data_IF_726741280703
#
_entry.id   IF_726741280703
#
_cell.length_a   1.000
_cell.length_b   1.000
_cell.length_c   1.000
_cell.angle_alpha   90.00
_cell.angle_beta   90.00
_cell.angle_gamma   90.00
#
_symmetry.space_group_name_H-M   'P 1'
#
loop_
_entity.id
_entity.type
_entity.pdbx_description
1 polymer ?
#
# COMPACT_ATOMS: atom_id res chain seq x y z
N UNK A 1 22.12 19.33 0.29
CA UNK A 1 23.16 19.11 0.69
C UNK A 1 22.86 17.75 1.56
N UNK A 2 23.99 16.82 1.88
CA UNK A 2 25.40 16.60 1.67
C UNK A 2 25.83 15.12 1.37
N UNK A 3 25.95 14.52 0.20
CA UNK A 3 25.96 12.93 0.43
C UNK A 3 27.41 12.54 1.23
N UNK A 4 27.05 12.81 2.54
CA UNK A 4 28.41 12.14 3.12
C UNK A 4 29.32 10.75 2.53
N UNK A 5 30.54 11.22 2.81
CA UNK A 5 31.02 9.80 2.15
C UNK A 5 30.93 8.94 3.87
N UNK A 6 30.80 7.89 2.92
CA UNK A 6 30.48 6.43 4.01
C UNK A 6 28.83 6.74 4.16
N UNK A 7 27.72 5.63 3.82
CA UNK A 7 26.92 5.37 4.24
C UNK A 7 26.49 4.88 5.56
N UNK A 8 26.08 5.98 5.88
CA UNK A 8 25.95 5.90 7.60
C UNK A 8 25.00 4.26 8.00
N UNK A 9 24.97 3.01 9.04
CA UNK A 9 24.68 1.92 8.79
C UNK A 9 23.45 2.49 9.83
N UNK A 10 22.16 2.91 9.67
CA UNK A 10 21.43 3.26 10.70
C UNK A 10 20.59 1.94 11.28
N UNK A 11 20.04 2.28 12.47
CA UNK A 11 19.40 1.18 13.43
C UNK A 11 18.26 1.29 13.17
N UNK A 12 17.71 0.19 13.16
CA UNK A 12 16.64 -0.37 12.37
C UNK A 12 15.37 -0.25 13.71
N UNK A 13 15.65 0.02 14.87
CA UNK A 13 14.93 0.46 15.93
C UNK A 13 14.42 1.74 15.34
N UNK A 14 15.71 2.60 15.30
CA UNK A 14 15.19 3.65 14.93
C UNK A 14 14.29 4.24 13.95
N UNK A 15 14.23 3.27 13.03
CA UNK A 15 12.59 3.52 11.79
C UNK A 15 11.64 3.51 12.11
N UNK A 16 11.56 2.54 13.46
CA UNK A 16 10.01 2.20 13.67
C UNK A 16 9.11 3.22 14.28
N UNK A 17 7.84 3.93 13.53
CA UNK A 17 7.21 4.49 13.87
C UNK A 17 6.26 4.54 15.15
N UNK A 18 5.85 3.35 15.76
CA UNK A 18 5.50 2.78 16.54
C UNK A 18 5.68 3.47 18.46
N UNK A 19 4.98 3.76 19.13
CA UNK A 19 5.30 4.28 20.42
C UNK A 19 4.48 3.36 21.43
N UNK A 20 3.26 2.23 20.76
CA UNK A 20 2.85 1.07 21.51
C UNK A 20 1.48 0.71 20.41
N UNK A 21 1.59 -0.54 21.23
CA UNK A 21 0.86 -1.91 20.23
C UNK A 21 0.30 -2.37 21.62
N UNK A 22 -1.63 -2.07 21.09
CA UNK A 22 -2.63 -1.64 22.64
C UNK A 22 -3.88 -2.65 21.99
N UNK A 23 -2.92 -4.02 22.62
CA UNK A 23 -4.05 -5.05 22.32
C UNK A 23 -4.16 -5.60 20.11
N UNK A 24 -5.52 -4.86 19.54
CA UNK A 24 -5.46 -5.18 18.64
C UNK A 24 -4.98 -3.69 17.93
N UNK A 25 -4.60 -2.79 18.09
CA UNK A 25 -4.43 -1.56 17.40
C UNK A 25 -2.47 -1.45 17.73
N UNK A 26 -2.26 -0.39 16.93
CA UNK A 26 -1.22 0.02 17.13
C UNK A 26 -1.11 1.74 17.37
N UNK A 27 -0.73 2.45 17.80
CA UNK A 27 -0.08 3.75 18.23
C UNK A 27 1.09 4.34 17.94
N UNK A 28 1.13 5.47 16.85
CA UNK A 28 2.19 5.92 16.25
C UNK A 28 2.85 6.95 16.54
N UNK A 29 3.91 7.42 16.76
CA UNK A 29 4.26 8.53 17.73
C UNK A 29 3.38 9.68 17.07
N UNK A 30 3.17 10.08 16.10
CA UNK A 30 2.07 11.03 15.73
C UNK A 30 0.92 11.26 16.24
N UNK A 31 0.73 9.97 17.15
CA UNK A 31 -0.66 9.96 16.97
C UNK A 31 -2.07 9.05 16.17
N UNK A 32 -1.15 8.73 15.34
CA UNK A 32 -1.88 8.03 14.37
C UNK A 32 -2.30 6.77 14.90
N UNK A 33 -3.50 6.11 14.64
CA UNK A 33 -4.02 4.60 15.12
C UNK A 33 -4.39 4.11 14.31
N UNK A 34 -4.06 2.70 14.04
CA UNK A 34 -3.96 2.06 12.95
C UNK A 34 -4.12 0.45 13.73
N UNK A 35 -5.34 -0.34 12.40
CA UNK A 35 -5.73 -1.51 13.06
C UNK A 35 -5.60 -2.12 11.98
N UNK A 36 -5.00 -3.46 12.44
CA UNK A 36 -4.85 -3.84 11.36
C UNK A 36 -5.57 -5.66 11.16
N UNK A 37 -5.81 -6.14 9.99
CA UNK A 37 -6.34 -7.19 9.79
C UNK A 37 -5.81 -7.99 8.84
N UNK A 38 -5.31 -9.48 8.54
CA UNK A 38 -4.84 -10.29 7.87
C UNK A 38 -6.26 -10.49 6.75
N UNK A 39 -6.17 -10.88 5.91
CA UNK A 39 -6.89 -11.47 4.80
C UNK A 39 -6.46 -12.19 3.43
N UNK A 40 -7.15 -13.04 2.88
CA UNK A 40 -7.36 -14.52 1.86
C UNK A 40 -7.44 -13.38 1.10
N UNK A 41 -6.83 -13.11 -0.17
CA UNK A 41 -7.66 -12.74 -1.18
C UNK A 41 -8.37 -13.39 -2.29
N UNK A 42 -9.31 -13.79 -2.69
CA UNK A 42 -10.11 -14.52 -3.84
C UNK A 42 -9.14 -14.34 -4.69
N UNK A 43 -9.30 -15.81 -5.18
CA UNK A 43 -8.46 -16.11 -6.76
C UNK A 43 -9.27 -15.18 -7.80
N UNK A 44 -9.59 -13.76 -8.62
CA UNK A 44 -9.73 -13.31 -9.35
C UNK A 44 -11.06 -14.95 -10.69
N UNK A 45 -10.41 -15.64 -10.73
CA UNK A 45 -11.09 -16.66 -11.62
C UNK A 45 -11.98 -17.26 -10.72
N UNK A 46 -12.45 -16.44 -9.80
CA UNK A 46 -13.38 -16.92 -8.74
C UNK A 46 -14.79 -16.06 -8.72
N UNK A 47 -14.63 -15.17 -9.15
CA UNK A 47 -15.47 -13.35 -9.31
C UNK A 47 -16.17 -13.89 -10.49
N UNK A 48 -17.20 -13.65 -10.46
CA UNK A 48 -18.00 -13.47 -11.76
C UNK A 48 -18.10 -11.33 -11.80
N UNK A 49 -18.26 -11.04 -13.01
CA UNK A 49 -18.35 -9.86 -13.09
C UNK A 49 -19.20 -8.51 -12.22
N UNK A 50 -19.91 -9.19 -12.10
CA UNK A 50 -20.98 -8.83 -10.98
C UNK A 50 -20.18 -8.94 -9.68
N UNK A 51 -20.10 -10.03 -9.20
CA UNK A 51 -19.95 -10.26 -7.63
C UNK A 51 -18.14 -9.21 -7.81
N UNK A 52 -17.53 -8.86 -9.06
CA UNK A 52 -16.43 -7.58 -8.80
C UNK A 52 -16.60 -6.22 -8.94
N UNK A 53 -17.82 -5.80 -9.45
CA UNK A 53 -18.64 -4.93 -9.89
C UNK A 53 -19.20 -4.48 -8.17
N UNK A 54 -20.04 -5.61 -7.61
CA UNK A 54 -20.75 -5.20 -6.03
C UNK A 54 -19.62 -5.28 -5.34
N UNK A 55 -18.20 -5.89 -5.46
CA UNK A 55 -17.30 -5.86 -4.33
C UNK A 55 -16.64 -4.01 -4.98
N UNK A 56 -15.82 -3.61 -5.88
CA UNK A 56 -15.26 -2.34 -6.09
C UNK A 56 -16.70 -1.19 -5.44
N UNK A 57 -18.40 -1.60 -5.41
CA UNK A 57 -18.87 -0.86 -5.10
C UNK A 57 -19.23 -0.60 -3.77
N UNK A 58 -18.73 -2.06 -3.22
CA UNK A 58 -19.23 -1.88 -1.53
C UNK A 58 -17.56 -1.49 -0.75
N UNK A 59 -16.88 -1.93 -1.35
CA UNK A 59 -15.44 -1.08 -0.82
C UNK A 59 -15.54 0.27 -0.70
N UNK A 60 -16.03 0.85 -1.77
CA UNK A 60 -15.89 2.30 -2.23
C UNK A 60 -17.00 3.15 -1.36
N UNK A 61 -17.94 2.39 -0.88
CA UNK A 61 -19.19 2.86 -0.29
C UNK A 61 -18.97 2.82 1.35
N UNK A 62 -17.81 1.33 1.77
CA UNK A 62 -17.13 1.78 2.98
C UNK A 62 -16.14 2.33 3.25
N UNK A 63 -15.63 2.91 2.26
CA UNK A 63 -14.27 4.10 2.46
C UNK A 63 -14.92 5.21 2.68
N UNK A 64 -16.13 5.74 1.94
CA UNK A 64 -16.88 7.17 2.45
C UNK A 64 -17.37 7.44 3.36
N UNK A 65 -17.82 6.41 4.16
CA UNK A 65 -17.98 6.31 6.15
C UNK A 65 -16.95 6.26 6.69
N UNK A 66 -16.00 5.86 6.41
CA UNK A 66 -14.41 5.93 7.30
C UNK A 66 -14.56 7.70 7.37
N UNK A 67 -14.04 8.36 8.32
CA UNK A 67 -13.32 9.38 9.06
C UNK A 67 -13.01 10.49 7.80
N UNK A 68 -12.68 11.52 7.49
CA UNK A 68 -11.71 12.23 6.47
C UNK A 68 -10.19 12.03 6.91
N UNK A 69 -9.27 11.89 6.10
CA UNK A 69 -7.51 11.72 6.17
C UNK A 69 -7.73 10.44 6.99
N UNK A 70 -8.77 9.61 6.69
CA UNK A 70 -8.57 8.04 7.22
C UNK A 70 -7.47 7.33 6.11
N UNK A 71 -6.44 6.23 6.18
CA UNK A 71 -5.82 5.61 5.44
C UNK A 71 -6.16 4.47 5.67
N UNK A 72 -7.03 3.54 3.65
CA UNK A 72 -6.64 2.11 3.93
C UNK A 72 -5.33 1.73 3.02
N UNK A 73 -4.84 1.04 4.19
CA UNK A 73 -3.40 0.51 3.31
C UNK A 73 -3.69 -1.02 3.19
N UNK A 74 -3.43 -1.42 1.82
CA UNK A 74 -3.17 -3.10 1.24
C UNK A 74 -1.68 -3.13 1.18
N UNK A 75 -1.19 -4.31 2.08
CA UNK A 75 -0.05 -4.38 1.96
C UNK A 75 0.76 -6.03 1.09
N UNK A 76 0.55 -6.34 0.31
CA UNK A 76 0.84 -7.89 -0.44
C UNK A 76 2.45 -8.07 -0.30
N UNK A 77 2.36 -9.04 0.31
CA UNK A 77 4.09 -9.88 0.32
C UNK A 77 4.10 -10.86 -0.38
N UNK A 78 5.39 -10.99 -1.18
CA UNK A 78 5.72 -11.66 -1.98
C UNK A 78 6.78 -12.56 -1.17
N UNK A 79 7.01 -13.58 -1.32
CA UNK A 79 8.03 -14.01 -0.57
C UNK A 79 8.53 -15.83 -1.03
N UNK A 80 9.75 -16.26 -1.49
CA UNK A 80 9.99 -17.47 -1.87
C UNK A 80 9.88 -18.50 -0.41
N UNK A 81 8.52 -19.87 -0.86
CA UNK A 81 8.41 -20.59 0.06
C UNK A 81 8.54 -21.72 -0.81
N UNK A 82 8.23 -22.87 0.03
CA UNK A 82 8.34 -24.51 -0.27
C UNK A 82 6.56 -24.25 -0.78
N UNK A 83 6.19 -25.18 -1.56
CA UNK A 83 4.75 -25.58 -1.82
C UNK A 83 4.82 -27.22 -0.88
N UNK A 84 4.14 -26.99 0.66
CA UNK A 84 3.39 -28.45 1.49
C UNK A 84 2.22 -28.22 1.64
N UNK A 85 2.02 -29.62 1.34
CA UNK A 85 0.05 -29.61 1.25
C UNK A 85 -0.21 -29.52 2.39
N UNK A 86 -1.20 -28.43 3.28
CA UNK A 86 -1.62 -28.17 4.07
C UNK A 86 -2.98 -28.91 4.17
N UNK A 87 -2.85 -29.76 5.32
CA UNK A 87 -3.84 -30.51 5.86
C UNK A 87 -4.91 -31.50 5.05
N UNK A 88 -3.95 -32.09 4.43
CA UNK A 88 -5.10 -33.75 3.98
C UNK A 88 -4.04 -35.08 4.27
N UNK A 89 -4.66 -35.90 4.76
CA UNK A 89 -3.98 -37.04 5.07
C UNK A 89 -3.89 -37.73 3.94
N UNK A 90 -2.86 -38.22 3.36
CA UNK A 90 -2.41 -38.74 1.77
C UNK A 90 -2.62 -39.96 1.45
N UNK A 91 -3.51 -40.94 2.26
CA UNK A 91 -4.06 -41.62 2.06
C UNK A 91 -5.60 -42.02 1.96
N UNK A 92 -6.13 -40.71 2.32
CA UNK A 92 -7.58 -40.49 1.72
C UNK A 92 -7.79 -39.90 0.61
N UNK A 93 -6.79 -39.41 -0.14
CA UNK A 93 -7.29 -39.05 -1.49
C UNK A 93 -7.00 -40.18 -2.57
N UNK A 94 -7.62 -39.94 -3.46
CA UNK A 94 -8.27 -40.27 -5.20
C UNK A 94 -6.40 -40.31 -5.69
N UNK A 95 -6.18 -41.23 -6.33
CA UNK A 95 -5.22 -41.74 -7.10
C UNK A 95 -4.69 -41.01 -7.81
N UNK A 96 -4.99 -40.14 -8.30
CA UNK A 96 -4.67 -38.65 -9.37
C UNK A 96 -4.50 -37.35 -8.51
N UNK A 97 -5.12 -37.37 -6.92
CA UNK A 97 -4.92 -36.16 -6.37
C UNK A 97 -3.76 -36.33 -5.34
N UNK A 98 -3.22 -37.61 -5.31
CA UNK A 98 -1.97 -38.22 -4.48
C UNK A 98 -1.01 -37.86 -5.65
N UNK A 99 -0.93 -38.31 -6.79
CA UNK A 99 0.17 -38.30 -7.73
C UNK A 99 0.38 -36.67 -7.83
N UNK A 100 -0.51 -35.43 -7.73
CA UNK A 100 -0.81 -34.01 -8.00
C UNK A 100 0.14 -33.96 -6.82
N UNK A 101 -0.31 -34.18 -5.46
CA UNK A 101 0.25 -33.68 -4.30
C UNK A 101 1.99 -34.15 -4.06
N UNK A 102 2.00 -35.28 -4.66
CA UNK A 102 3.49 -35.88 -4.68
C UNK A 102 3.95 -35.30 -6.00
N UNK A 103 3.52 -34.73 -7.23
CA UNK A 103 4.39 -33.91 -7.81
C UNK A 103 4.80 -32.24 -7.55
N UNK A 104 4.02 -31.62 -6.60
CA UNK A 104 3.88 -30.49 -6.21
C UNK A 104 4.70 -30.29 -4.70
N UNK A 105 4.23 -30.96 -4.26
CA UNK A 105 5.19 -31.56 -3.19
C UNK A 105 6.95 -30.85 -3.21
N UNK A 106 7.28 -29.92 -2.17
CA UNK A 106 8.84 -29.84 -2.66
C UNK A 106 9.05 -28.07 -3.26
N UNK A 107 8.31 -27.93 -4.00
CA UNK A 107 8.82 -27.28 -5.48
C UNK A 107 8.49 -25.54 -4.97
N UNK A 108 9.28 -25.08 -5.72
CA UNK A 108 9.64 -23.78 -5.30
C UNK A 108 8.07 -22.51 -5.54
N UNK A 109 7.89 -21.81 -4.81
CA UNK A 109 6.78 -21.03 -5.23
C UNK A 109 6.52 -19.61 -4.36
N UNK A 110 6.24 -19.01 -4.85
CA UNK A 110 5.75 -17.59 -3.94
C UNK A 110 5.00 -17.66 -3.14
N UNK A 111 5.19 -17.30 -2.63
CA UNK A 111 3.91 -17.60 -0.53
C UNK A 111 3.80 -15.95 -1.27
N UNK A 112 2.13 -15.93 -0.90
CA UNK A 112 1.54 -14.73 -0.81
C UNK A 112 0.72 -14.36 0.65
N UNK A 113 0.96 -12.93 1.25
CA UNK A 113 0.34 -12.83 2.41
C UNK A 113 -0.19 -11.72 1.91
N UNK A 114 -1.25 -11.39 2.53
CA UNK A 114 -2.14 -10.09 2.24
C UNK A 114 -2.82 -9.77 3.49
N UNK A 115 -2.74 -8.25 3.97
CA UNK A 115 -3.00 -7.19 5.20
C UNK A 115 -3.48 -5.84 4.88
N UNK A 116 -4.66 -5.63 5.44
CA UNK A 116 -5.66 -4.53 4.84
C UNK A 116 -5.49 -3.56 6.26
N UNK A 117 -5.21 -2.61 6.39
CA UNK A 117 -4.74 -1.35 7.33
C UNK A 117 -5.50 -0.37 7.19
N UNK A 118 -6.42 0.12 8.45
CA UNK A 118 -6.98 1.33 8.63
C UNK A 118 -6.09 1.75 9.33
N UNK A 119 -5.73 3.30 8.71
CA UNK A 119 -4.83 4.09 9.93
C UNK A 119 -6.10 5.58 9.98
N UNK A 120 -6.16 5.80 11.42
CA UNK A 120 -7.03 6.99 11.58
C UNK A 120 -6.00 7.88 11.93
N UNK A 121 -6.17 9.20 11.53
CA UNK A 121 -5.43 10.53 11.73
C UNK A 121 -4.75 10.50 13.42
N UNK A 122 -4.13 11.21 13.12
CA UNK A 122 -3.96 11.79 14.54
C UNK A 122 -4.37 13.59 14.45
N UNK A 123 -3.24 14.48 15.06
CA UNK A 123 -3.77 15.43 15.42
C UNK A 123 -3.31 16.51 13.75
N UNK A 124 -1.96 15.88 13.13
CA UNK A 124 -1.39 16.06 12.28
C UNK A 124 -2.11 15.73 11.00
N UNK A 125 -2.99 16.11 9.66
CA UNK A 125 -3.41 15.68 8.75
C UNK A 125 -2.60 16.17 7.02
N UNK A 126 -1.38 16.80 7.68
CA UNK A 126 -0.93 16.79 5.81
C UNK A 126 0.50 16.28 6.13
N UNK A 127 0.37 15.08 5.46
CA UNK A 127 1.38 14.11 5.26
C UNK A 127 2.31 14.43 3.76
N UNK A 128 3.30 15.22 3.64
CA UNK A 128 3.99 15.35 2.43
C UNK A 128 4.92 14.25 2.37
N UNK A 129 5.75 13.36 1.39
CA UNK A 129 6.75 12.23 1.47
C UNK A 129 8.47 12.83 1.99
N UNK A 130 8.28 14.36 2.68
CA UNK A 130 9.17 14.44 3.58
C UNK A 130 8.75 14.70 5.07
N UNK A 131 7.40 14.00 5.45
CA UNK A 131 6.45 14.00 6.46
C UNK A 131 6.60 12.20 7.03
N UNK A 132 7.20 11.64 6.51
CA UNK A 132 7.42 10.12 6.98
C UNK A 132 8.00 10.25 8.27
N UNK A 133 8.15 9.38 9.22
CA UNK A 133 8.61 8.54 10.58
C UNK A 133 10.21 9.35 10.09
N UNK A 134 10.67 8.75 9.26
CA UNK A 134 11.98 8.75 8.71
C UNK A 134 12.29 9.55 8.59
N UNK A 135 11.56 10.68 8.30
CA UNK A 135 12.01 11.72 7.42
C UNK A 135 12.41 13.03 8.61
N UNK A 136 11.02 12.39 9.70
CA UNK A 136 10.98 13.57 10.54
C UNK A 136 12.11 13.52 11.83
N UNK A 137 13.32 14.13 11.58
CA UNK A 137 13.86 13.86 12.69
C UNK A 137 13.20 14.42 13.94
N UNK A 138 12.87 12.78 15.04
CA UNK A 138 12.88 12.93 16.16
C UNK A 138 12.61 14.12 17.26
N UNK A 139 13.42 15.14 16.84
CA UNK A 139 13.79 16.87 17.37
C UNK A 139 11.86 17.33 16.83
N UNK A 140 11.59 17.03 15.35
CA UNK A 140 10.97 18.51 15.61
C UNK A 140 9.67 18.30 16.64
N UNK A 141 9.64 19.52 17.36
CA UNK A 141 8.37 19.49 18.66
C UNK A 141 7.13 19.36 18.02
N UNK A 142 6.15 18.31 18.09
CA UNK A 142 4.97 18.50 17.71
C UNK A 142 4.49 20.05 18.53
N UNK A 143 3.76 20.69 17.62
CA UNK A 143 3.59 21.51 18.83
C UNK A 143 2.04 21.58 19.23
N UNK A 144 1.28 20.33 19.35
CA UNK A 144 0.11 19.66 20.26
C UNK A 144 0.90 18.49 20.80
N UNK A 145 0.53 17.97 22.18
CA UNK A 145 0.55 16.71 22.23
C UNK A 145 -0.47 15.74 21.14
N UNK A 146 0.44 15.15 20.80
CA UNK A 146 0.30 14.02 19.64
C UNK A 146 -1.09 13.14 20.63
N UNK A 147 -0.84 13.24 21.34
CA UNK A 147 -2.09 11.44 22.35
C UNK A 147 -3.01 12.24 22.77
N UNK A 148 -3.63 13.55 22.70
CA UNK A 148 -5.21 14.15 23.19
C UNK A 148 -5.99 13.58 22.83
N UNK A 149 -6.74 13.27 24.18
CA UNK A 149 -7.92 12.58 23.91
C UNK A 149 -7.88 10.86 23.41
N UNK A 150 -6.91 10.28 23.32
CA UNK A 150 -6.34 9.35 22.79
C UNK A 150 -7.44 8.29 23.39
N UNK A 151 -7.83 8.01 24.34
CA UNK A 151 -9.09 6.94 24.64
C UNK A 151 -10.13 7.08 23.89
N UNK A 152 -10.57 8.14 24.07
CA UNK A 152 -11.73 8.49 22.95
C UNK A 152 -11.92 8.13 21.19
N UNK A 153 -10.46 8.32 21.07
CA UNK A 153 -10.14 8.15 19.69
C UNK A 153 -10.09 6.61 19.49
N UNK A 154 -9.44 5.83 20.26
CA UNK A 154 -9.44 4.51 20.04
C UNK A 154 -10.87 4.05 20.09
N UNK A 155 -11.57 4.23 20.97
CA UNK A 155 -13.32 4.00 20.72
C UNK A 155 -13.99 4.46 19.67
N UNK A 156 -13.75 5.31 19.12
CA UNK A 156 -13.75 5.94 18.07
C UNK A 156 -13.39 4.75 16.16
N UNK A 157 -11.88 4.82 16.71
CA UNK A 157 -11.29 4.16 15.58
C UNK A 157 -11.72 2.55 15.63
N UNK A 158 -11.71 1.95 16.72
CA UNK A 158 -12.10 0.24 16.60
C UNK A 158 -13.58 0.54 16.82
N UNK A 159 -14.79 1.27 16.79
CA UNK A 159 -16.36 1.45 16.24
C UNK A 159 -16.12 1.23 14.79
N UNK A 160 -15.52 1.91 14.19
CA UNK A 160 -15.52 2.36 12.96
C UNK A 160 -14.88 1.16 11.57
N UNK A 161 -13.72 1.06 12.26
CA UNK A 161 -12.93 -0.54 11.93
C UNK A 161 -14.04 -1.74 12.06
N UNK A 162 -14.43 -1.92 13.22
CA UNK A 162 -15.80 -2.78 12.89
C UNK A 162 -16.56 -2.49 12.07
N UNK A 163 -17.38 -1.84 11.73
CA UNK A 163 -18.20 -1.03 10.81
C UNK A 163 -17.76 -1.17 9.49
N UNK A 164 -16.52 -1.09 8.93
CA UNK A 164 -15.98 -1.54 7.87
C UNK A 164 -15.63 -2.74 7.65
N UNK A 165 -15.27 -3.69 8.73
CA UNK A 165 -15.06 -5.34 8.53
C UNK A 165 -16.36 -5.88 8.24
N UNK A 166 -17.59 -5.27 8.80
CA UNK A 166 -18.54 -5.90 8.75
C UNK A 166 -19.16 -5.54 7.08
N UNK A 167 -19.19 -4.26 6.96
CA UNK A 167 -19.31 -3.87 5.58
C UNK A 167 -18.50 -5.03 4.16
N UNK A 168 -17.26 -5.26 4.73
CA UNK A 168 -16.89 -5.70 3.42
C UNK A 168 -16.18 -7.83 3.66
N UNK A 169 -16.95 -7.56 4.90
CA UNK A 169 -17.20 -9.30 5.24
C UNK A 169 -17.77 -10.56 3.99
N UNK A 170 -18.60 -10.03 3.38
CA UNK A 170 -19.19 -11.01 2.45
C UNK A 170 -18.36 -10.88 1.01
N UNK A 171 -17.24 -10.19 0.97
CA UNK A 171 -16.43 -10.35 0.09
C UNK A 171 -15.41 -10.86 0.36
N UNK A 172 -14.30 -10.09 1.76
CA UNK A 172 -13.26 -10.21 1.60
C UNK A 172 -13.37 -10.37 3.66
N UNK A 173 -12.72 -11.82 3.71
CA UNK A 173 -12.39 -12.27 5.01
C UNK A 173 -11.51 -11.30 5.69
N UNK A 174 -11.50 -10.30 6.56
CA UNK A 174 -10.93 -9.96 7.42
C UNK A 174 -10.65 -10.26 8.88
N UNK A 175 -9.74 -10.95 9.56
CA UNK A 175 -9.19 -11.17 10.33
C UNK A 175 -8.15 -10.59 11.30
N UNK A 176 -8.91 -10.05 12.75
CA UNK A 176 -7.92 -8.86 13.27
C UNK A 176 -6.24 -10.09 13.81
N UNK A 177 -5.50 -8.79 13.67
CA UNK A 177 -4.17 -9.27 14.37
C UNK A 177 -3.90 -8.63 15.46
N UNK A 178 -3.32 -9.45 16.58
CA UNK A 178 -2.98 -9.39 17.74
C UNK A 178 -1.46 -8.51 17.06
N UNK A 179 -1.59 -8.10 18.90
CA UNK A 179 -0.06 -6.65 18.72
C UNK A 179 1.06 -7.64 18.47
N UNK A 180 1.04 -8.60 19.26
CA UNK A 180 2.12 -9.50 18.88
C UNK A 180 2.78 -10.20 17.13
N UNK A 181 1.49 -10.22 16.86
CA UNK A 181 1.41 -11.30 15.55
C UNK A 181 1.95 -9.89 14.22
N UNK A 182 1.49 -8.63 14.30
CA UNK A 182 1.77 -7.29 13.96
C UNK A 182 2.62 -7.04 13.84
N UNK A 183 3.70 -6.86 15.50
CA UNK A 183 4.91 -6.78 15.94
C UNK A 183 5.91 -7.88 14.62
N UNK A 184 5.74 -8.89 15.22
CA UNK A 184 6.74 -9.81 13.70
C UNK A 184 6.47 -8.94 12.65
N UNK A 185 5.29 -9.09 12.02
CA UNK A 185 5.05 -8.50 10.59
C UNK A 185 6.01 -7.68 10.20
N UNK A 186 5.83 -6.12 11.28
CA UNK A 186 6.73 -5.34 11.19
C UNK A 186 8.07 -5.61 11.04
N UNK A 187 8.78 -6.22 11.80
CA UNK A 187 10.11 -6.79 11.91
C UNK A 187 9.93 -7.58 10.64
N UNK A 188 9.19 -8.70 10.05
CA UNK A 188 9.87 -9.03 8.90
C UNK A 188 9.82 -8.04 7.61
N UNK A 189 9.04 -6.77 7.56
CA UNK A 189 9.02 -6.29 6.77
C UNK A 189 10.26 -5.70 6.62
N UNK A 190 10.61 -4.58 7.72
CA UNK A 190 11.88 -4.08 8.06
C UNK A 190 13.25 -4.84 7.58
N UNK A 191 13.01 -5.81 8.18
CA UNK A 191 14.22 -7.47 7.51
C UNK A 191 14.60 -7.76 6.24
N UNK A 192 13.05 -7.80 5.71
CA UNK A 192 13.08 -8.29 4.71
C UNK A 192 13.03 -9.98 4.37
N UNK A 193 12.71 -10.13 6.13
CA UNK A 193 12.85 -11.60 6.21
C UNK A 193 11.58 -12.15 6.51
N UNK A 194 11.20 -12.99 5.52
CA UNK A 194 9.64 -13.68 5.56
C UNK A 194 9.63 -15.15 6.40
N UNK A 195 11.30 -15.86 5.74
CA UNK A 195 11.39 -17.72 6.71
C UNK A 195 11.58 -16.95 7.99
N UNK A 196 11.72 -16.16 8.98
CA UNK A 196 11.80 -15.88 10.33
C UNK A 196 10.09 -15.96 10.95
N UNK A 197 9.68 -16.74 11.65
CA UNK A 197 8.42 -16.66 12.29
C UNK A 197 8.09 -15.78 13.49
N UNK A 198 9.36 -15.45 14.09
CA UNK A 198 9.88 -14.90 15.42
C UNK A 198 9.64 -13.51 15.23
N UNK A 199 10.17 -13.12 13.40
CA UNK A 199 10.20 -11.45 13.13
C UNK A 199 11.31 -10.84 14.23
N UNK A 200 12.54 -11.67 13.95
CA UNK A 200 13.77 -10.37 14.96
C UNK A 200 13.98 -9.87 13.73
N UNK A 201 14.60 -8.55 14.16
CA UNK A 201 15.11 -7.45 13.69
C UNK A 201 16.83 -7.82 13.27
N UNK A 202 17.20 -7.92 12.40
CA UNK A 202 18.64 -8.35 11.79
C UNK A 202 19.09 -7.09 10.89
N UNK A 203 20.57 -6.70 11.42
CA UNK A 203 21.47 -5.79 10.71
C UNK A 203 20.84 -4.41 10.80
N UNK A 204 20.58 -3.09 10.04
CA UNK A 204 20.57 -2.09 10.16
C UNK A 204 20.20 -1.85 8.73
N UNK A 205 19.81 -0.81 8.15
CA UNK A 205 19.51 -0.11 7.39
C UNK A 205 20.45 1.18 6.56
N UNK A 206 21.14 0.56 5.28
CA UNK A 206 22.13 1.19 4.59
C UNK A 206 21.78 2.06 3.07
N UNK A 207 21.70 3.10 3.28
CA UNK A 207 21.05 3.94 2.47
C UNK A 207 21.98 3.94 0.87
N UNK A 208 21.68 3.73 -0.23
CA UNK A 208 22.23 3.92 -1.60
C UNK A 208 21.62 4.65 -2.21
N UNK A 209 22.07 5.42 -3.56
CA UNK A 209 21.67 6.06 -5.01
C UNK A 209 20.55 4.86 -5.28
N UNK A 210 21.35 3.69 -5.78
CA UNK A 210 20.50 2.50 -6.36
C UNK A 210 19.50 1.92 -5.91
N UNK A 211 19.61 1.40 -4.31
CA UNK A 211 19.30 0.76 -3.42
C UNK A 211 19.26 0.99 -2.37
N UNK A 212 18.09 0.09 -1.21
CA UNK A 212 18.18 0.31 0.04
C UNK A 212 18.99 -0.81 0.59
N UNK A 213 19.66 -0.90 0.97
CA UNK A 213 20.02 -2.49 2.24
C UNK A 213 19.93 -2.57 3.49
N UNK A 214 19.07 -3.57 3.92
CA UNK A 214 18.62 -4.08 4.90
C UNK A 214 18.85 -5.79 5.59
N UNK A 215 19.36 -5.41 6.36
CA UNK A 215 19.70 -7.07 6.82
C UNK A 215 20.21 -8.01 5.79
N UNK A 216 21.17 -7.62 4.76
CA UNK A 216 21.66 -8.21 3.42
C UNK A 216 20.98 -8.23 2.62
N UNK A 217 19.92 -8.11 2.77
CA UNK A 217 19.07 -7.57 1.47
C UNK A 217 18.66 -6.19 0.67
N UNK A 218 19.02 -6.41 -0.50
CA UNK A 218 18.71 -5.03 -1.28
C UNK A 218 17.35 -5.13 -1.89
N UNK A 219 16.93 -4.29 -1.60
CA UNK A 219 15.73 -3.80 -2.45
C UNK A 219 15.65 -2.42 -3.50
N UNK A 220 14.71 -2.36 -4.20
CA UNK A 220 14.19 -1.23 -4.87
C UNK A 220 13.46 -0.97 -4.84
N UNK A 221 12.66 0.46 -4.96
CA UNK A 221 11.35 0.88 -4.63
C UNK A 221 10.96 1.20 -6.34
N UNK A 222 9.42 0.95 -6.99
CA UNK A 222 9.34 1.49 -8.07
C UNK A 222 7.63 2.46 -7.13
N UNK A 223 7.92 3.43 -7.47
CA UNK A 223 6.32 3.97 -7.67
C UNK A 223 5.38 4.39 -9.23
N UNK A 224 4.12 4.33 -8.58
CA UNK A 224 3.22 4.83 -10.10
C UNK A 224 3.15 6.50 -10.41
N UNK A 225 3.63 6.33 -11.26
CA UNK A 225 3.58 8.01 -11.49
C UNK A 225 2.21 8.37 -12.24
N UNK A 226 2.09 7.43 -13.05
CA UNK A 226 0.32 7.77 -13.80
C UNK A 226 -0.28 6.45 -13.92
N UNK A 227 -1.37 7.01 -13.43
CA UNK A 227 -1.99 5.94 -13.79
C UNK A 227 -3.21 5.84 -15.56
N UNK A 228 -3.36 4.96 -15.27
CA UNK A 228 -4.21 4.36 -16.52
C UNK A 228 -5.19 5.85 -16.53
N UNK A 229 -5.27 6.48 -18.01
CA UNK A 229 -6.37 7.15 -18.74
C UNK A 229 -8.16 7.14 -18.40
N UNK A 230 -7.97 5.40 -18.59
CA UNK A 230 -9.43 4.81 -18.20
C UNK A 230 -9.16 3.69 -17.84
N UNK A 231 -10.49 3.79 -17.10
CA UNK A 231 -11.09 2.96 -15.86
C UNK A 231 -11.28 1.55 -16.59
N UNK A 232 -9.98 1.08 -17.16
CA UNK A 232 -10.17 -0.71 -18.01
C UNK A 232 -11.23 -1.14 -17.14
N UNK A 233 -12.31 -1.66 -17.66
CA UNK A 233 -13.26 -2.71 -17.17
C UNK A 233 -12.72 -4.08 -17.11
N UNK A 234 -13.60 -4.59 -16.30
CA UNK A 234 -13.52 -6.47 -16.18
C UNK A 234 -13.43 -7.05 -17.54
N UNK A 235 -12.26 -7.22 -17.49
CA UNK A 235 -11.91 -8.31 -18.84
C UNK A 235 -12.08 -9.57 -18.74
N UNK A 236 -13.12 -10.48 -19.15
CA UNK A 236 -13.56 -11.66 -18.83
C UNK A 236 -12.16 -12.60 -19.18
N UNK A 237 -11.38 -12.93 -18.69
CA UNK A 237 -10.13 -13.76 -18.35
C UNK A 237 -10.70 -15.22 -19.65
N UNK A 238 -10.03 -15.82 -20.23
CA UNK A 238 -10.29 -17.62 -20.80
C UNK A 238 -10.29 -18.35 -19.20
N UNK A 239 -9.77 -18.17 -18.05
CA UNK A 239 -10.14 -19.20 -17.15
C UNK A 239 -10.51 -18.78 -15.91
N UNK A 240 -11.22 -19.70 -15.45
CA UNK A 240 -12.30 -19.56 -14.81
C UNK A 240 -14.26 -20.04 -14.62
N UNK A 241 -15.22 -19.82 -13.87
CA UNK A 241 -16.53 -20.22 -14.07
C UNK A 241 -16.86 -18.81 -14.88
N UNK A 242 -17.24 -19.07 -16.10
CA UNK A 242 -17.67 -17.77 -17.12
C UNK A 242 -16.65 -17.06 -17.53
N UNK A 243 -15.60 -17.74 -17.21
CA UNK A 243 -14.40 -16.58 -17.95
C UNK A 243 -14.06 -15.57 -16.86
N UNK A 244 -13.79 -15.98 -16.08
CA UNK A 244 -13.28 -14.93 -14.99
C UNK A 244 -12.82 -14.07 -15.05
N UNK A 245 -12.97 -12.88 -14.01
CA UNK A 245 -12.41 -11.51 -14.12
C UNK A 245 -11.02 -10.93 -14.05
N UNK A 246 -10.15 -11.09 -14.84
CA UNK A 246 -8.82 -10.23 -14.86
C UNK A 246 -9.37 -8.50 -14.30
N UNK A 247 -9.12 -8.36 -12.81
CA UNK A 247 -8.80 -6.72 -12.55
C UNK A 247 -7.93 -6.40 -12.74
N UNK A 248 -7.97 -4.99 -14.19
CA UNK A 248 -7.14 -4.97 -15.04
C UNK A 248 -5.40 -3.88 -14.28
N UNK A 249 -6.17 -3.96 -13.27
CA UNK A 249 -5.32 -2.66 -12.02
C UNK A 249 -3.83 -3.46 -11.41
N UNK A 250 -3.76 -4.59 -11.12
CA UNK A 250 -3.24 -5.04 -10.46
C UNK A 250 -2.68 -6.50 -10.77
N UNK A 251 -3.65 -7.27 -11.75
CA UNK A 251 -3.01 -8.48 -12.18
C UNK A 251 -1.77 -8.68 -12.20
N UNK A 252 -1.18 -7.68 -13.17
CA UNK A 252 0.01 -8.04 -13.61
C UNK A 252 1.48 -7.88 -12.69
N UNK A 253 0.95 -7.11 -11.37
CA UNK A 253 1.70 -6.75 -10.40
C UNK A 253 1.88 -7.93 -9.12
N UNK A 254 0.78 -8.49 -9.33
CA UNK A 254 0.85 -10.06 -8.39
C UNK A 254 1.20 -11.48 -8.82
N UNK A 255 0.53 -11.44 -9.83
CA UNK A 255 0.69 -12.95 -10.83
C UNK A 255 1.95 -13.05 -11.63
N UNK A 256 1.86 -11.57 -12.05
CA UNK A 256 3.40 -12.11 -13.31
C UNK A 256 4.39 -11.49 -12.95
N UNK A 257 4.99 -11.52 -11.56
CA UNK A 257 6.48 -11.28 -10.91
C UNK A 257 6.43 -12.43 -10.15
N UNK A 258 7.08 -13.29 -10.86
CA UNK A 258 7.94 -14.30 -10.19
C UNK A 258 9.19 -14.27 -9.24
N UNK A 259 9.29 -13.28 -8.87
CA UNK A 259 10.52 -12.74 -7.26
C UNK A 259 9.98 -12.48 -6.37
N UNK A 260 10.38 -12.61 -5.21
CA UNK A 260 10.50 -11.74 -4.49
C UNK A 260 10.00 -10.07 -3.64
N UNK A 261 8.75 -10.16 -3.26
CA UNK A 261 8.71 -8.24 -3.71
C UNK A 261 7.31 -8.18 -2.65
N UNK A 262 7.62 -6.97 -2.42
CA UNK A 262 6.07 -7.03 -1.56
C UNK A 262 5.30 -5.15 -2.21
N UNK A 263 4.18 -5.06 -2.46
CA UNK A 263 3.30 -3.99 -2.84
C UNK A 263 2.58 -3.39 -1.94
N UNK A 264 2.62 -2.13 -1.78
CA UNK A 264 2.05 -1.31 -0.60
C UNK A 264 1.12 -0.41 -1.77
N UNK A 265 0.04 -0.35 -1.11
CA UNK A 265 -1.45 0.95 -1.94
C UNK A 265 -1.89 1.58 -0.72
N UNK A 266 -1.48 3.21 -1.01
CA UNK A 266 -2.25 3.34 0.02
C UNK A 266 -3.30 4.22 -0.75
N UNK A 267 -4.75 4.47 0.13
CA UNK A 267 -5.92 5.12 -0.69
C UNK A 267 -6.01 5.82 0.93
N UNK A 268 -5.91 7.47 0.66
CA UNK A 268 -6.30 8.63 1.72
C UNK A 268 -7.75 9.26 1.60
N UNK A 269 -8.45 8.97 1.95
CA UNK A 269 -9.69 9.77 2.18
C UNK A 269 -9.45 11.12 2.25
N UNK A 270 -9.85 11.97 1.33
CA UNK A 270 -9.38 13.55 1.30
C UNK A 270 -11.03 14.56 1.62
N UNK A 271 -10.89 15.17 2.07
CA UNK A 271 -12.38 16.12 2.02
C UNK A 271 -11.89 17.21 0.92
N UNK A 272 -12.88 16.56 0.15
CA UNK A 272 -13.23 16.65 -1.04
C UNK A 272 -13.77 18.58 -1.73
N UNK A 273 -14.63 18.46 -0.79
CA UNK A 273 -15.12 19.92 -0.69
C UNK A 273 -13.71 21.21 -0.33
N UNK A 274 -13.23 20.83 0.83
CA UNK A 274 -11.69 21.27 1.15
C UNK A 274 -11.06 21.54 0.23
N UNK A 275 -10.54 20.19 -0.10
CA UNK A 275 -9.60 19.92 -1.62
C UNK A 275 -10.02 21.14 -2.69
N UNK A 276 -11.46 21.19 -3.21
CA UNK A 276 -11.83 22.02 -4.43
C UNK A 276 -11.61 23.38 -4.29
N UNK A 277 -12.68 24.09 -3.03
CA UNK A 277 -11.80 25.47 -2.32
C UNK A 277 -10.68 25.67 -2.43
N UNK A 278 -9.68 24.53 -2.13
CA UNK A 278 -7.93 25.30 -2.14
C UNK A 278 -7.82 25.36 -3.22
N UNK A 279 -8.15 24.82 -4.19
CA UNK A 279 -7.39 25.06 -5.80
C UNK A 279 -8.17 25.71 -6.22
N UNK A 280 -9.63 26.48 -6.16
CA UNK A 280 -10.39 27.02 -6.95
C UNK A 280 -9.61 28.86 -6.25
N UNK A 281 -9.35 28.93 -5.11
CA UNK A 281 -9.05 30.07 -4.53
C UNK A 281 -7.16 30.20 -4.91
N UNK A 282 -6.65 28.92 -4.88
CA UNK A 282 -5.56 29.05 -5.35
C UNK A 282 -5.15 29.81 -6.91
N UNK A 283 -6.43 29.19 -8.00
CA UNK A 283 -6.24 29.52 -9.24
C UNK A 283 -6.81 31.18 -9.50
N UNK A 284 -7.90 31.28 -8.22
CA UNK A 284 -8.37 32.94 -8.75
C UNK A 284 -7.39 34.05 -7.98
N UNK A 285 -6.47 33.63 -6.68
CA UNK A 285 -5.01 34.31 -6.97
C UNK A 285 -4.12 34.44 -7.70
N UNK A 286 -4.15 33.24 -8.87
CA UNK A 286 -3.10 33.24 -9.65
C UNK A 286 -3.52 34.22 -11.13
N UNK A 287 -5.00 34.04 -11.28
CA UNK A 287 -5.37 34.76 -12.18
C UNK A 287 -5.22 36.32 -11.81
N UNK A 288 -5.61 36.44 -10.75
CA UNK A 288 -5.36 38.13 -9.81
C UNK A 288 -3.59 38.57 -9.90
N UNK A 289 -2.89 37.54 -10.00
CA UNK A 289 -1.49 38.39 -9.57
C UNK A 289 -0.41 38.08 -11.10
N UNK A 290 -0.79 37.11 -11.79
CA UNK A 290 -0.27 37.63 -13.33
C UNK A 290 -0.39 38.33 -14.05
N UNK A 291 0.67 38.52 -14.85
CA UNK A 291 0.18 40.07 -15.83
C UNK A 291 0.89 39.36 -17.20
N UNK A 292 1.15 37.70 -17.33
CA UNK A 292 1.38 37.41 -18.43
C UNK A 292 -0.13 36.60 -19.08
N UNK A 293 -0.60 37.30 -20.54
CA UNK A 293 -1.79 36.98 -21.00
C UNK A 293 -1.59 35.90 -21.14
N UNK A 294 -0.39 35.42 -21.55
CA UNK A 294 -0.13 33.57 -21.65
C UNK A 294 -0.24 32.88 -20.83
N UNK A 295 -0.10 33.17 -20.04
CA UNK A 295 0.25 32.43 -18.41
C UNK A 295 -1.27 32.65 -18.04
N UNK A 296 -1.99 33.64 -18.44
CA UNK A 296 -3.43 33.62 -17.82
C UNK A 296 -4.60 33.07 -18.42
N UNK A 297 -4.28 32.70 -19.59
CA UNK A 297 -4.78 31.73 -20.27
C UNK A 297 -4.72 30.53 -19.76
N UNK A 298 -3.33 29.92 -19.74
CA UNK A 298 -3.14 28.57 -19.13
C UNK A 298 -4.20 28.15 -17.88
N UNK A 299 -3.86 29.61 -16.94
CA UNK A 299 -4.55 29.26 -15.86
C UNK A 299 -6.53 29.70 -15.58
N UNK A 300 -6.85 30.17 -17.09
CA UNK A 300 -8.57 30.03 -17.26
C UNK A 300 -8.23 28.49 -17.54
N UNK A 301 -7.66 28.01 -18.52
CA UNK A 301 -8.15 26.46 -19.13
C UNK A 301 -8.11 25.52 -18.10
N UNK A 302 -6.70 25.54 -17.13
CA UNK A 302 -7.31 24.62 -16.18
C UNK A 302 -8.09 24.75 -15.16
N UNK A 303 -8.23 25.71 -14.84
CA UNK A 303 -9.70 26.22 -13.81
C UNK A 303 -10.79 25.51 -14.89
N UNK A 304 -11.02 25.45 -16.00
CA UNK A 304 -12.03 25.15 -16.95
C UNK A 304 -12.37 23.75 -16.69
N UNK A 305 -11.00 23.00 -16.93
CA UNK A 305 -11.04 21.25 -16.67
C UNK A 305 -11.52 21.03 -14.96
N UNK A 306 -11.24 22.23 -14.00
CA UNK A 306 -11.52 21.89 -13.44
C UNK A 306 -12.69 21.60 -12.58
N UNK A 307 -13.27 22.75 -13.28
CA UNK A 307 -15.06 22.68 -13.46
C UNK A 307 -15.66 21.96 -14.09
N UNK A 308 -14.99 21.16 -14.97
CA UNK A 308 -15.65 19.94 -15.44
C UNK A 308 -15.43 18.84 -14.83
N UNK A 309 -14.13 18.55 -14.09
CA UNK A 309 -14.11 17.74 -12.74
C UNK A 309 -14.61 17.42 -11.84
N UNK A 310 -15.28 19.09 -11.58
CA UNK A 310 -16.21 18.97 -9.85
C UNK A 310 -17.85 18.05 -10.66
N UNK A 311 -18.02 18.95 -11.74
CA UNK A 311 -19.48 18.40 -11.85
C UNK A 311 -19.83 16.73 -12.29
N UNK A 312 -18.33 16.15 -12.79
CA UNK A 312 -18.07 14.97 -12.94
C UNK A 312 -18.26 13.75 -11.59
N UNK A 313 -17.58 14.72 -10.57
CA UNK A 313 -18.02 13.94 -9.02
C UNK A 313 -19.16 14.27 -8.77
N UNK A 314 -19.70 15.43 -8.66
CA UNK A 314 -21.04 15.83 -8.09
C UNK A 314 -22.15 15.05 -8.77
N UNK A 315 -21.62 14.64 -10.17
CA UNK A 315 -22.74 13.74 -10.95
C UNK A 315 -22.76 12.47 -10.67
N UNK A 316 -21.23 12.01 -10.44
CA UNK A 316 -21.30 10.61 -10.02
C UNK A 316 -21.64 10.28 -8.73
N UNK A 317 -20.94 11.29 -7.45
CA UNK A 317 -21.51 11.27 -6.46
C UNK A 317 -20.17 10.30 -5.50
N UNK A 318 -19.09 10.74 -6.32
CA UNK A 318 -17.84 10.23 -5.90
C UNK A 318 -16.87 11.13 -5.34
N UNK A 319 -15.88 10.31 -4.75
CA UNK A 319 -14.74 11.37 -3.72
C UNK A 319 -13.59 11.49 -4.36
N UNK A 320 -12.99 12.26 -4.25
CA UNK A 320 -11.87 12.48 -4.11
C UNK A 320 -10.81 11.86 -3.21
N UNK A 321 -10.00 10.96 -3.83
CA UNK A 321 -8.79 9.70 -2.73
C UNK A 321 -7.92 11.18 -3.06
N UNK A 322 -6.74 9.99 -2.25
CA UNK A 322 -4.95 10.35 -2.90
C UNK A 322 -5.02 8.49 -3.01
N UNK A 323 -4.04 8.41 -3.87
CA UNK A 323 -3.56 7.01 -4.16
C UNK A 323 -1.57 6.79 -4.28
N UNK A 324 -1.54 6.12 -3.36
CA UNK A 324 0.02 5.88 -3.03
C UNK A 324 -0.09 4.13 -3.90
N UNK A 325 0.74 4.00 -4.65
CA UNK A 325 1.39 2.76 -5.23
C UNK A 325 2.60 2.38 -5.03
N UNK A 326 2.90 1.90 -4.08
CA UNK A 326 4.99 1.37 -4.25
C UNK A 326 4.74 -0.40 -4.63
N UNK A 327 6.05 -0.81 -5.60
CA UNK A 327 6.46 -1.75 -5.36
C UNK A 327 7.45 -2.09 -4.82
N UNK A 328 8.08 -2.88 -4.57
CA UNK A 328 9.21 -3.18 -3.64
C UNK A 328 10.19 -4.66 -4.19
N UNK A 329 10.47 -4.76 -4.97
CA UNK A 329 11.42 -6.02 -5.00
C UNK A 329 12.38 -5.93 -4.46
N UNK A 330 12.93 -7.16 -3.59
CA UNK A 330 13.73 -7.55 -2.92
C UNK A 330 14.81 -9.13 -2.88
N UNK A 331 15.91 -9.04 -2.63
CA UNK A 331 16.65 -10.29 -2.47
C UNK A 331 18.32 -10.21 -2.08
N UNK A 332 18.36 -11.17 -1.75
CA UNK A 332 20.21 -11.50 -1.26
C UNK A 332 20.91 -11.55 -2.97
N UNK A 333 20.73 -10.97 -3.34
CA UNK A 333 21.00 -10.55 -4.85
C UNK A 333 21.71 -9.73 -5.57
N UNK A 334 23.04 -9.73 -6.15
CA UNK A 334 23.38 -8.68 -6.89
C UNK A 334 22.69 -7.52 -7.87
N UNK A 335 23.22 -6.42 -7.46
CA UNK A 335 22.46 -5.24 -8.44
C UNK A 335 21.82 -5.47 -9.67
N UNK A 336 22.84 -6.22 -10.84
CA UNK A 336 21.84 -6.38 -11.89
C UNK A 336 20.90 -7.50 -12.09
N UNK A 337 20.63 -8.42 -11.17
CA UNK A 337 19.61 -9.60 -10.95
C UNK A 337 18.11 -8.11 -10.54
N UNK A 338 18.76 -7.73 -9.57
CA UNK A 338 17.45 -6.66 -9.15
C UNK A 338 17.19 -5.60 -9.82
N UNK A 339 17.87 -5.28 -11.08
CA UNK A 339 17.71 -4.37 -11.83
C UNK A 339 16.88 -5.28 -13.15
N UNK A 340 16.94 -6.44 -12.78
CA UNK A 340 15.83 -7.38 -13.66
C UNK A 340 14.86 -7.20 -13.31
N UNK A 341 14.61 -7.15 -11.89
CA UNK A 341 13.44 -7.16 -11.28
C UNK A 341 12.60 -6.41 -11.60
N UNK A 342 13.52 -5.01 -11.15
CA UNK A 342 12.88 -3.38 -11.23
C UNK A 342 11.99 -3.57 -13.20
N UNK A 343 12.84 -4.19 -14.05
CA UNK A 343 12.69 -3.81 -15.55
C UNK A 343 11.61 -4.37 -15.69
N UNK A 344 10.78 -5.70 -14.89
CA UNK A 344 9.70 -6.46 -15.10
C UNK A 344 8.69 -5.65 -14.50
N UNK A 345 9.07 -5.23 -13.69
CA UNK A 345 7.87 -4.35 -12.53
C UNK A 345 7.30 -3.14 -13.43
N UNK A 346 8.08 -2.45 -13.91
CA UNK A 346 8.21 -1.33 -15.06
C UNK A 346 6.96 -2.18 -16.40
N UNK A 347 7.67 -3.25 -16.85
CA UNK A 347 6.61 -3.87 -17.71
C UNK A 347 5.49 -4.10 -17.71
N UNK A 348 5.35 -4.99 -16.31
CA UNK A 348 4.08 -5.14 -15.42
C UNK A 348 2.87 -3.78 -15.30
N UNK A 349 3.60 -2.63 -15.04
CA UNK A 349 2.68 -1.50 -15.07
C UNK A 349 2.22 -0.85 -16.48
N UNK A 350 3.55 -0.95 -17.60
CA UNK A 350 3.01 -0.77 -19.25
C UNK A 350 2.03 -1.95 -19.29
N UNK A 351 2.43 -3.16 -19.54
CA UNK A 351 0.97 -3.95 -19.22
C UNK A 351 -0.25 -3.90 -19.01
N UNK A 352 -0.49 -3.22 -17.71
CA UNK A 352 -2.12 -2.53 -17.05
C UNK A 352 -1.57 -1.33 -17.50
N UNK A 353 -1.34 -0.63 -18.90
CA UNK A 353 -1.60 0.72 -19.17
C UNK A 353 -1.13 2.12 -18.06
N UNK A 354 -0.36 1.66 -17.17
CA UNK A 354 -0.09 2.89 -15.97
C UNK A 354 1.94 2.97 -16.50
N UNK A 355 2.39 4.01 -15.78
CA UNK A 355 3.71 4.52 -15.54
C UNK A 355 4.23 4.56 -14.54
N UNK A 356 5.17 3.40 -14.46
CA UNK A 356 5.77 3.73 -13.01
C UNK A 356 7.81 4.03 -13.14
N UNK A 357 7.76 4.41 -12.33
CA UNK A 357 9.45 4.90 -12.00
C UNK A 357 9.85 4.15 -10.68
N UNK A 358 11.29 3.77 -11.55
CA UNK A 358 12.30 3.26 -10.29
C UNK A 358 12.60 4.49 -9.65
N UNK A 359 12.86 4.59 -7.91
CA UNK A 359 13.05 5.30 -6.80
C UNK A 359 14.49 5.82 -7.05
N UNK A 360 15.20 6.53 -7.60
CA UNK A 360 16.75 6.90 -6.87
C UNK A 360 16.87 7.89 -5.86
N UNK A 361 15.99 9.21 -5.46
CA UNK A 361 16.09 9.78 -4.80
C UNK A 361 14.83 8.98 -3.31
N UNK A 362 15.69 9.49 -2.46
CA UNK A 362 15.23 9.26 -1.15
C UNK A 362 14.38 7.46 -1.07
N UNK A 363 15.10 7.01 -1.39
CA UNK A 363 14.37 5.34 -1.89
C UNK A 363 14.49 4.37 -0.16
N UNK A 364 15.09 5.02 0.60
CA UNK A 364 14.97 4.20 1.71
C UNK A 364 13.91 5.26 2.82
N UNK A 365 13.51 6.46 2.43
CA UNK A 365 11.87 6.91 2.78
C UNK A 365 11.02 6.42 2.38
N UNK A 366 10.99 6.29 1.45
CA UNK A 366 9.88 5.53 0.52
C UNK A 366 9.66 4.02 0.82
N UNK A 367 10.78 3.22 0.93
CA UNK A 367 10.96 1.89 1.52
C UNK A 367 10.11 2.34 3.23
N UNK A 368 10.47 3.21 3.89
CA UNK A 368 9.91 2.76 5.48
C UNK A 368 8.42 3.36 5.18
N UNK A 369 8.13 4.34 3.87
CA UNK A 369 6.17 4.67 3.74
C UNK A 369 5.95 2.88 3.55
N UNK A 370 6.34 2.47 3.01
CA UNK A 370 5.39 1.18 2.14
C UNK A 370 5.44 0.16 3.63
N UNK A 371 6.19 0.53 4.64
CA UNK A 371 6.12 -0.50 5.80
C UNK A 371 4.74 -0.35 6.50
N UNK A 372 3.50 -1.44 7.22
CA UNK A 372 2.31 -1.58 7.62
C UNK A 372 2.45 -0.13 8.39
N UNK A 373 1.21 0.68 8.76
CA UNK A 373 1.25 1.27 9.29
C UNK A 373 1.95 2.56 9.19
N UNK A 374 2.55 2.74 8.37
CA UNK A 374 3.10 4.13 7.89
C UNK A 374 3.15 4.60 6.45
N UNK A 375 2.32 4.07 6.18
CA UNK A 375 1.53 4.93 4.49
C UNK A 375 1.05 6.39 4.81
N UNK A 376 1.83 7.30 3.96
CA UNK A 376 1.19 8.79 3.77
C UNK A 376 0.48 9.18 2.64
#
# INVERSE_FOLDING_TARGET
MLFSKKDKKEDLHRVLPFVDFHDDMTISADGTISIQFKTTLAFQEQYTEQQYIDWTHILASSMKELPCNSLVQQVDIYYPDQWHNPSIDSNKLDFLKQKQVRHTEGRPILHHESYIILSFPGLYKNYTPLSTFYSRDETKSFSKNPFAHLEKRLTIAKKDAAQFRQSVSTHLPLTPLTAGEFSHLIHRCLSLNFEDPEGNLYGGLVKNKEYVQVANRKAQVISLIESSIEPSYTVLDKFGHNGGVCAPLTDGLGRSLNFPHIISRVIRMIDSEAFLKKHFNSFAWSEATKLDERKLQNIRHIRGEMAEFEQTLCGRNESIVYLSFLVIPFGITDLDTLNQYSSQVLAAFSGIGMRGYLETIDTANLFCTALPCNGN
#
